data_IF_784196190751
#
_entry.id   IF_784196190751
#
_cell.length_a   1.000
_cell.length_b   1.000
_cell.length_c   1.000
_cell.angle_alpha   90.00
_cell.angle_beta   90.00
_cell.angle_gamma   90.00
#
_symmetry.space_group_name_H-M   'P 1'
#
loop_
_entity.id
_entity.type
_entity.pdbx_description
1 polymer ?
#
# COMPACT_ATOMS: atom_id res chain seq x y z
N UNK A 1 6.08 -34.02 48.67
CA UNK A 1 6.32 -32.50 49.15
C UNK A 1 5.37 -32.25 48.76
N UNK A 2 4.54 -31.40 49.48
CA UNK A 2 3.19 -30.73 49.01
C UNK A 2 3.78 -29.45 49.30
N UNK A 3 3.29 -28.44 48.56
CA UNK A 3 2.98 -26.68 48.94
C UNK A 3 1.60 -26.60 47.61
N UNK A 4 0.84 -26.23 48.80
CA UNK A 4 -0.63 -25.74 48.66
C UNK A 4 -0.92 -24.49 48.15
N UNK A 5 -1.53 -23.48 47.62
CA UNK A 5 -2.23 -21.99 47.36
C UNK A 5 -3.71 -22.25 46.45
N UNK A 6 -4.28 -22.68 47.47
CA UNK A 6 -5.96 -21.41 48.19
C UNK A 6 -6.71 -20.71 47.21
N UNK A 7 -7.83 -21.54 46.80
CA UNK A 7 -8.69 -20.96 45.82
C UNK A 7 -10.01 -20.25 46.73
N UNK A 8 -9.82 -19.16 45.68
CA UNK A 8 -11.04 -17.96 46.32
C UNK A 8 -12.33 -18.54 45.72
N UNK A 9 -13.42 -18.63 46.74
CA UNK A 9 -14.79 -19.00 47.07
C UNK A 9 -15.55 -17.71 46.53
N UNK A 10 -16.39 -17.64 45.59
CA UNK A 10 -17.36 -16.54 45.64
C UNK A 10 -18.36 -17.33 46.73
N UNK A 11 -19.07 -16.77 47.68
CA UNK A 11 -20.85 -17.00 48.13
C UNK A 11 -21.57 -16.03 47.64
N UNK A 12 -22.60 -17.01 47.28
CA UNK A 12 -24.25 -16.92 46.81
C UNK A 12 -24.77 -16.36 48.13
N UNK A 13 -25.29 -14.84 48.21
CA UNK A 13 -25.69 -14.36 48.77
C UNK A 13 -27.34 -14.68 49.22
N UNK A 14 -27.61 -15.79 49.77
CA UNK A 14 -28.84 -16.28 49.89
C UNK A 14 -29.96 -15.02 50.25
N UNK A 15 -31.34 -14.85 50.14
CA UNK A 15 -32.23 -13.87 50.43
C UNK A 15 -33.07 -14.60 51.69
N UNK A 16 -32.78 -14.16 52.65
CA UNK A 16 -33.09 -14.42 53.96
C UNK A 16 -33.97 -13.82 54.54
N UNK A 17 -35.41 -13.52 54.86
CA UNK A 17 -36.68 -13.33 55.31
C UNK A 17 -37.11 -13.22 56.71
N UNK A 18 -36.54 -11.86 56.82
CA UNK A 18 -36.80 -11.67 58.73
C UNK A 18 -37.04 -10.08 58.85
N UNK A 19 -38.23 -10.29 58.95
CA UNK A 19 -38.60 -8.70 59.46
C UNK A 19 -38.28 -8.37 61.01
N UNK A 20 -38.03 -7.64 61.51
CA UNK A 20 -38.43 -7.16 62.71
C UNK A 20 -38.83 -5.87 63.52
N UNK A 21 -40.38 -5.88 63.84
CA UNK A 21 -41.06 -4.44 64.46
C UNK A 21 -40.16 -2.95 64.57
N UNK A 22 -40.40 -1.90 64.27
CA UNK A 22 -40.67 -0.50 63.93
C UNK A 22 -39.91 -0.44 65.77
N UNK A 23 -39.07 0.50 65.40
CA UNK A 23 -38.67 1.49 66.80
C UNK A 23 -38.60 3.05 66.07
N UNK A 24 -38.97 3.81 66.67
CA UNK A 24 -39.20 5.27 66.00
C UNK A 24 -37.91 5.95 66.22
N UNK A 25 -37.53 6.81 65.45
CA UNK A 25 -36.98 8.31 65.54
C UNK A 25 -36.72 8.64 64.28
N UNK A 26 -36.64 10.23 64.19
CA UNK A 26 -36.37 11.63 63.59
C UNK A 26 -36.30 11.60 61.86
N UNK A 27 -36.86 12.48 61.41
CA UNK A 27 -36.68 12.74 60.07
C UNK A 27 -35.52 13.65 59.65
N UNK A 28 -34.67 13.19 58.00
CA UNK A 28 -33.96 13.75 58.07
C UNK A 28 -34.30 15.13 57.52
N UNK A 29 -33.46 15.97 58.05
CA UNK A 29 -33.99 17.73 57.77
C UNK A 29 -33.39 17.63 55.88
N UNK A 30 -34.34 18.67 55.25
CA UNK A 30 -34.34 18.95 54.30
C UNK A 30 -32.54 19.24 53.17
N UNK A 31 -32.28 19.53 54.65
CA UNK A 31 -30.32 19.81 54.08
C UNK A 31 -29.62 18.63 53.45
N UNK A 32 -30.11 17.59 53.82
CA UNK A 32 -29.24 16.12 53.73
C UNK A 32 -29.40 15.45 52.52
N UNK A 33 -30.83 15.76 51.99
CA UNK A 33 -31.03 15.42 50.80
C UNK A 33 -30.40 16.28 49.83
N UNK A 34 -30.10 17.67 49.79
CA UNK A 34 -30.13 18.53 48.76
C UNK A 34 -28.35 18.17 48.72
N UNK A 35 -27.70 18.22 49.91
CA UNK A 35 -25.89 17.82 49.83
C UNK A 35 -26.31 16.22 49.01
N UNK A 36 -26.46 15.38 49.35
CA UNK A 36 -26.48 13.88 48.06
C UNK A 36 -26.59 13.96 47.17
N UNK A 37 -27.66 14.78 46.69
CA UNK A 37 -28.09 15.24 45.36
C UNK A 37 -27.34 16.09 44.39
N UNK A 38 -26.54 17.42 45.02
CA UNK A 38 -25.33 18.07 44.91
C UNK A 38 -23.88 17.27 44.45
N UNK A 39 -23.80 16.30 45.33
CA UNK A 39 -22.61 15.43 45.31
C UNK A 39 -22.68 14.49 44.48
N UNK A 40 -24.36 14.12 44.14
CA UNK A 40 -24.36 12.92 42.91
C UNK A 40 -24.26 13.64 41.72
N UNK A 41 -24.67 14.83 41.35
CA UNK A 41 -24.74 15.23 40.30
C UNK A 41 -23.63 15.76 39.96
N UNK A 42 -22.54 16.65 40.89
CA UNK A 42 -20.87 16.79 40.85
C UNK A 42 -20.35 15.79 40.17
N UNK A 43 -20.52 14.56 40.77
CA UNK A 43 -19.74 13.04 40.27
C UNK A 43 -20.33 12.78 39.12
N UNK A 44 -21.52 12.82 38.48
CA UNK A 44 -22.23 12.59 37.21
C UNK A 44 -21.47 13.27 36.05
N UNK A 45 -20.94 14.45 36.54
CA UNK A 45 -20.57 16.35 36.08
C UNK A 45 -19.46 15.71 35.59
N UNK A 46 -18.75 15.02 36.09
CA UNK A 46 -17.28 14.35 36.65
C UNK A 46 -16.99 13.30 36.32
N UNK A 47 -18.14 12.29 36.05
CA UNK A 47 -17.56 11.25 35.71
C UNK A 47 -17.67 11.39 33.97
N UNK A 48 -18.81 12.17 33.61
CA UNK A 48 -19.56 12.27 31.94
C UNK A 48 -18.18 13.99 31.40
N UNK A 49 -17.31 14.16 32.31
CA UNK A 49 -16.17 14.99 31.84
C UNK A 49 -14.94 13.88 31.72
N UNK A 50 -14.84 13.35 32.83
CA UNK A 50 -13.55 12.05 32.88
C UNK A 50 -13.93 11.32 31.40
N UNK A 51 -15.23 10.56 30.89
CA UNK A 51 -15.30 9.81 30.36
C UNK A 51 -15.62 10.36 28.68
N UNK A 52 -15.99 11.81 28.45
CA UNK A 52 -15.76 12.96 27.45
C UNK A 52 -13.86 12.77 27.34
N UNK A 53 -13.29 12.90 28.43
CA UNK A 53 -11.81 12.88 28.17
C UNK A 53 -10.95 11.89 27.78
N UNK A 54 -11.33 10.30 28.42
CA UNK A 54 -11.29 9.28 28.37
C UNK A 54 -11.78 8.63 26.43
N UNK A 55 -12.46 9.41 25.37
CA UNK A 55 -13.20 8.75 24.45
C UNK A 55 -12.23 10.08 23.39
N UNK A 56 -10.92 10.45 23.48
CA UNK A 56 -10.33 10.95 22.38
C UNK A 56 -9.84 10.02 21.94
N UNK A 57 -10.32 8.97 21.16
CA UNK A 57 -9.26 7.80 20.38
C UNK A 57 -8.13 9.16 19.74
N UNK A 58 -7.12 9.45 20.07
CA UNK A 58 -6.62 10.16 19.17
C UNK A 58 -5.87 9.22 18.01
N UNK A 59 -6.42 9.70 16.40
CA UNK A 59 -6.00 8.74 15.56
C UNK A 59 -4.52 8.44 15.48
N UNK A 60 -4.15 7.26 14.95
CA UNK A 60 -2.39 7.48 15.38
C UNK A 60 -1.73 8.10 14.03
N UNK A 61 -0.71 8.83 14.42
CA UNK A 61 -0.15 10.04 13.88
C UNK A 61 -0.30 10.05 12.09
N UNK A 62 0.03 9.05 11.89
CA UNK A 62 0.08 8.36 10.16
C UNK A 62 -0.89 8.61 9.52
N UNK A 63 -2.33 8.87 10.14
CA UNK A 63 -3.55 8.38 9.80
C UNK A 63 -3.97 10.02 9.85
N UNK A 64 -3.05 11.36 10.14
CA UNK A 64 -3.65 12.77 10.31
C UNK A 64 -3.13 13.18 9.38
N UNK A 65 -2.20 13.00 8.95
CA UNK A 65 -1.30 13.74 7.52
C UNK A 65 -1.90 13.39 6.25
N UNK A 66 -2.18 15.03 5.69
CA UNK A 66 -2.72 14.71 3.92
C UNK A 66 -1.40 13.84 2.86
N UNK A 67 -2.25 12.85 2.20
CA UNK A 67 -1.40 12.12 1.09
C UNK A 67 -1.26 13.08 -0.27
N UNK A 68 -0.73 13.22 -1.29
CA UNK A 68 -0.63 13.36 -2.52
C UNK A 68 -0.07 11.71 -3.30
N UNK A 69 -0.94 11.50 -4.12
CA UNK A 69 -0.55 10.46 -5.04
C UNK A 69 -0.16 10.46 -6.15
N UNK A 70 1.00 10.60 -6.68
CA UNK A 70 1.32 11.44 -8.03
C UNK A 70 1.67 10.03 -8.86
N UNK A 71 0.81 10.02 -9.70
CA UNK A 71 0.59 8.66 -10.77
C UNK A 71 1.13 8.92 -12.05
N UNK A 72 2.28 8.66 -12.42
CA UNK A 72 2.92 8.70 -13.64
C UNK A 72 2.72 8.25 -14.71
N UNK A 73 1.75 8.13 -16.01
CA UNK A 73 1.30 7.73 -16.88
C UNK A 73 1.69 8.15 -18.44
N UNK A 74 2.02 6.97 -19.00
CA UNK A 74 2.59 6.76 -20.77
C UNK A 74 2.00 5.70 -20.99
N UNK A 75 1.38 5.92 -21.90
CA UNK A 75 -0.01 5.08 -22.63
C UNK A 75 1.05 4.16 -23.80
N UNK A 76 2.31 3.29 -23.58
CA UNK A 76 3.41 2.82 -24.21
C UNK A 76 2.55 1.43 -25.21
N UNK A 77 1.59 0.91 -24.12
CA UNK A 77 1.22 -0.47 -24.49
C UNK A 77 -0.31 -1.19 -23.76
N UNK A 78 -0.65 -2.00 -24.33
CA UNK A 78 -2.15 -2.61 -23.47
C UNK A 78 -1.53 -2.86 -21.92
N UNK A 79 -0.22 -3.17 -21.57
CA UNK A 79 0.00 -3.27 -19.92
C UNK A 79 -0.05 -2.01 -19.04
N UNK A 80 0.58 -1.00 -19.69
CA UNK A 80 0.07 0.13 -19.24
C UNK A 80 -1.17 1.00 -19.08
N UNK A 81 -1.81 0.86 -19.92
CA UNK A 81 -3.57 1.13 -20.52
C UNK A 81 -4.41 -0.06 -19.32
N UNK A 82 -3.73 -1.18 -19.07
CA UNK A 82 -4.64 -1.87 -18.11
C UNK A 82 -4.72 -1.51 -16.57
N UNK A 83 -3.13 -1.26 -16.49
CA UNK A 83 -2.77 -0.96 -14.98
C UNK A 83 -3.39 0.04 -14.44
N UNK A 84 -3.29 1.40 -15.50
CA UNK A 84 -4.57 2.25 -14.91
C UNK A 84 -5.30 2.31 -15.49
N UNK A 85 -6.10 2.06 -16.04
CA UNK A 85 -7.56 1.49 -15.59
C UNK A 85 -7.61 0.83 -14.42
N UNK A 86 -7.32 0.12 -13.88
CA UNK A 86 -7.07 -0.98 -12.67
C UNK A 86 -7.12 0.30 -11.66
N UNK A 87 -5.68 0.91 -11.31
CA UNK A 87 -5.44 2.14 -10.37
C UNK A 87 -7.09 3.24 -10.48
N UNK A 88 -6.96 3.66 -11.38
CA UNK A 88 -8.52 4.38 -11.88
C UNK A 88 -9.72 4.09 -10.80
N UNK A 89 -10.00 2.47 -11.12
CA UNK A 89 -11.11 1.59 -10.51
C UNK A 89 -11.27 1.14 -8.87
N UNK A 90 -9.51 0.79 -8.32
CA UNK A 90 -9.64 0.10 -7.17
C UNK A 90 -8.29 1.08 -6.15
N UNK A 91 -7.67 2.36 -6.68
CA UNK A 91 -7.20 3.21 -5.89
C UNK A 91 -7.00 4.46 -6.28
N UNK A 92 -8.51 4.38 -6.40
CA UNK A 92 -8.98 5.83 -6.46
C UNK A 92 -10.18 5.97 -5.55
N UNK A 93 -10.09 5.29 -4.67
CA UNK A 93 -11.45 5.48 -3.39
C UNK A 93 -10.71 6.44 -2.23
N UNK A 94 -12.10 6.89 -2.07
CA UNK A 94 -11.29 7.61 -0.64
C UNK A 94 -10.94 7.05 0.98
N UNK A 95 -10.24 7.50 1.23
CA UNK A 95 -10.13 6.97 3.01
C UNK A 95 -11.30 6.18 3.92
N UNK A 96 -11.20 5.40 4.40
CA UNK A 96 -12.14 4.71 5.11
C UNK A 96 -12.56 5.78 6.36
N UNK A 97 -11.08 6.18 6.76
CA UNK A 97 -11.06 6.75 8.09
C UNK A 97 -11.19 8.53 7.75
N UNK A 98 -10.97 9.38 6.45
CA UNK A 98 -11.78 10.41 6.01
C UNK A 98 -9.98 10.86 5.67
N UNK A 99 -9.29 9.97 5.78
CA UNK A 99 -7.87 10.93 5.88
C UNK A 99 -7.86 12.06 4.34
N UNK A 100 -7.21 12.92 4.04
CA UNK A 100 -7.47 13.39 3.11
C UNK A 100 -6.69 13.22 2.24
N UNK A 101 -7.12 12.55 0.78
CA UNK A 101 -6.01 12.17 -0.37
C UNK A 101 -5.93 12.86 -1.49
N UNK A 102 -5.16 13.46 -2.24
CA UNK A 102 -5.35 14.06 -3.08
C UNK A 102 -4.58 13.08 -4.27
N UNK A 103 -5.68 13.05 -5.24
CA UNK A 103 -4.34 12.20 -7.03
C UNK A 103 -4.31 13.50 -7.84
N UNK A 104 -3.11 12.54 -8.09
CA UNK A 104 -2.17 13.87 -9.27
C UNK A 104 -1.78 12.75 -10.72
N UNK A 105 -2.60 12.91 -11.98
CA UNK A 105 -2.01 12.36 -12.91
C UNK A 105 -1.49 12.81 -13.83
N UNK A 106 -0.21 12.32 -13.92
CA UNK A 106 0.61 13.38 -14.87
C UNK A 106 0.29 12.33 -16.09
N UNK A 107 0.01 12.69 -17.61
CA UNK A 107 -0.54 12.50 -18.81
C UNK A 107 0.74 12.75 -19.36
N UNK A 108 1.71 11.70 -19.89
CA UNK A 108 2.75 11.85 -20.93
C UNK A 108 2.82 11.51 -22.13
N UNK A 109 1.45 11.43 -22.85
CA UNK A 109 1.38 10.95 -23.66
C UNK A 109 0.17 11.96 -24.93
N UNK A 110 -0.22 12.41 -25.83
CA UNK A 110 -1.61 12.67 -26.56
C UNK A 110 -3.06 12.32 -26.34
N UNK A 111 -2.77 11.19 -26.56
CA UNK A 111 -4.19 10.17 -25.98
C UNK A 111 -3.69 9.48 -24.44
N UNK A 112 -5.03 9.83 -24.02
CA UNK A 112 -5.35 8.82 -22.57
C UNK A 112 -6.70 8.41 -23.05
N UNK A 113 -6.10 7.10 -23.11
CA UNK A 113 -8.09 6.32 -23.55
C UNK A 113 -8.42 5.83 -22.10
N UNK A 114 -7.69 5.62 -21.27
CA UNK A 114 -8.28 5.56 -19.44
C UNK A 114 -8.87 7.11 -18.77
N UNK A 115 -8.45 8.23 -19.82
CA UNK A 115 -8.79 9.56 -18.47
C UNK A 115 -9.83 10.05 -19.03
N UNK A 116 -11.02 9.32 -19.62
CA UNK A 116 -11.86 10.34 -20.02
C UNK A 116 -13.07 10.22 -18.92
N UNK A 117 -13.19 9.46 -17.72
CA UNK A 117 -13.71 9.39 -16.75
C UNK A 117 -13.29 10.08 -15.31
N UNK A 118 -12.11 10.50 -15.51
CA UNK A 118 -11.68 10.98 -14.20
C UNK A 118 -11.99 12.40 -13.83
N UNK A 119 -12.86 13.21 -14.94
CA UNK A 119 -13.57 14.08 -14.39
C UNK A 119 -15.15 13.92 -14.96
N UNK A 120 -15.77 14.48 -14.25
CA UNK A 120 -17.26 13.88 -14.72
C UNK A 120 -18.25 15.25 -14.99
N UNK A 121 -17.18 16.39 -15.15
CA UNK A 121 -17.32 17.84 -15.26
C UNK A 121 -16.74 18.58 -16.31
N UNK A 122 -16.75 18.97 -17.58
CA UNK A 122 -15.89 20.22 -18.08
C UNK A 122 -15.27 21.25 -17.15
N UNK A 123 -14.51 20.93 -16.76
CA UNK A 123 -13.81 22.29 -16.42
C UNK A 123 -12.35 23.13 -16.70
N UNK A 124 -12.71 24.47 -16.34
CA UNK A 124 -11.43 25.14 -16.78
C UNK A 124 -10.15 24.59 -16.42
N UNK A 125 -9.38 24.90 -17.43
CA UNK A 125 -7.58 24.78 -17.90
C UNK A 125 -6.91 25.72 -16.89
N UNK A 126 -5.84 25.40 -15.97
CA UNK A 126 -4.99 26.18 -15.66
C UNK A 126 -3.82 26.31 -16.48
N UNK A 127 -3.19 27.30 -16.84
CA UNK A 127 -1.65 26.93 -17.57
C UNK A 127 -0.63 26.39 -16.21
N UNK A 128 0.39 25.60 -16.59
CA UNK A 128 0.91 24.79 -15.81
C UNK A 128 2.35 25.39 -15.85
N UNK A 129 3.29 24.92 -15.10
CA UNK A 129 4.85 25.61 -15.65
C UNK A 129 5.39 25.03 -17.09
N UNK A 130 5.84 25.63 -17.79
CA UNK A 130 5.48 25.54 -18.91
C UNK A 130 6.70 24.78 -19.40
N UNK A 131 8.03 25.05 -18.76
CA UNK A 131 9.38 24.80 -18.74
C UNK A 131 9.40 23.54 -18.53
N UNK A 132 8.12 22.75 -17.76
CA UNK A 132 7.95 21.57 -17.66
C UNK A 132 7.33 20.19 -18.62
N UNK A 133 7.19 21.45 -19.87
CA UNK A 133 5.72 21.04 -20.73
C UNK A 133 4.66 20.70 -20.33
N UNK A 134 4.35 21.29 -19.50
CA UNK A 134 2.71 21.22 -18.86
C UNK A 134 1.52 22.18 -20.15
N UNK A 135 1.21 21.24 -20.83
CA UNK A 135 0.23 21.98 -22.03
C UNK A 135 -1.09 22.61 -21.14
N UNK A 136 -1.84 21.97 -20.48
CA UNK A 136 -2.88 21.97 -19.89
C UNK A 136 -2.88 21.23 -18.37
N UNK A 137 -3.20 21.70 -17.48
CA UNK A 137 -4.08 21.21 -15.97
C UNK A 137 -5.32 21.58 -15.77
N UNK A 138 -5.76 20.54 -15.05
CA UNK A 138 -7.42 20.71 -14.48
C UNK A 138 -7.29 20.26 -13.21
N UNK A 139 -8.08 20.79 -12.48
CA UNK A 139 -8.04 20.61 -10.86
C UNK A 139 -9.40 20.67 -10.17
N UNK A 140 -9.92 19.43 -10.54
CA UNK A 140 -11.31 19.50 -9.81
C UNK A 140 -11.69 18.56 -7.99
N UNK A 141 -11.74 19.15 -6.85
CA UNK A 141 -11.59 18.22 -5.76
C UNK A 141 -10.63 17.94 -5.71
N UNK A 142 -10.09 16.54 -5.32
CA UNK A 142 -9.33 15.80 -4.59
C UNK A 142 -8.31 15.47 -5.57
N UNK A 143 -8.44 15.94 -7.38
CA UNK A 143 -7.85 14.95 -8.01
C UNK A 143 -7.40 16.14 -9.19
N UNK A 144 -6.02 15.78 -9.66
CA UNK A 144 -5.72 16.91 -10.66
C UNK A 144 -5.46 15.93 -11.82
N UNK A 145 -5.74 16.57 -12.83
CA UNK A 145 -4.85 15.97 -14.41
C UNK A 145 -4.24 17.08 -15.17
N UNK A 146 -3.01 16.57 -15.36
CA UNK A 146 -1.87 17.44 -15.99
C UNK A 146 -1.44 16.39 -17.01
N UNK A 147 -1.46 17.06 -18.57
CA UNK A 147 -1.19 16.64 -19.95
C UNK A 147 0.12 17.43 -20.00
N UNK A 148 1.17 16.47 -20.35
CA UNK A 148 2.91 16.83 -20.90
C UNK A 148 2.62 17.23 -22.21
N UNK A 149 3.59 17.37 -22.82
CA UNK A 149 3.65 17.63 -24.48
C UNK A 149 4.76 16.11 -24.43
N UNK A 150 5.28 15.67 -24.04
CA UNK A 150 6.10 14.49 -24.08
C UNK A 150 6.68 14.09 -22.84
N UNK A 151 7.01 12.27 -23.05
CA UNK A 151 7.45 11.85 -21.93
C UNK A 151 8.90 11.99 -21.57
N UNK A 152 9.49 12.85 -21.97
CA UNK A 152 10.93 13.35 -21.64
C UNK A 152 11.11 13.50 -19.79
N UNK A 153 12.43 12.80 -19.40
CA UNK A 153 12.32 12.20 -18.46
C UNK A 153 11.58 11.67 -17.43
N UNK A 154 10.89 10.48 -18.56
CA UNK A 154 9.94 9.20 -17.98
C UNK A 154 9.31 9.89 -16.82
N UNK A 155 8.78 8.68 -16.05
CA UNK A 155 8.40 8.34 -14.84
C UNK A 155 8.82 9.27 -13.69
N UNK A 156 10.27 9.80 -13.27
CA UNK A 156 10.79 10.64 -12.59
C UNK A 156 10.74 12.23 -12.93
N UNK A 157 10.71 12.73 -13.95
CA UNK A 157 10.38 14.23 -14.47
C UNK A 157 8.65 13.72 -14.70
N UNK A 158 7.86 13.10 -14.57
CA UNK A 158 6.24 13.33 -14.34
C UNK A 158 5.84 13.55 -13.13
N UNK A 159 6.65 12.97 -12.02
CA UNK A 159 6.60 13.04 -10.61
C UNK A 159 7.07 14.66 -10.17
N UNK A 160 8.10 15.02 -10.56
CA UNK A 160 8.56 16.47 -10.60
C UNK A 160 7.34 17.73 -11.72
N UNK A 161 7.03 17.18 -12.46
CA UNK A 161 5.87 17.73 -13.17
C UNK A 161 4.41 17.81 -12.26
N UNK A 162 4.50 16.89 -11.19
CA UNK A 162 3.04 17.08 -10.32
C UNK A 162 3.52 17.78 -8.73
N UNK A 163 5.07 17.46 -8.20
CA UNK A 163 5.63 18.61 -6.71
C UNK A 163 5.27 19.96 -8.15
N UNK A 164 6.27 20.63 -8.90
CA UNK A 164 6.13 21.84 -9.26
C UNK A 164 5.00 22.65 -9.87
N UNK A 165 3.87 21.82 -10.10
CA UNK A 165 2.37 22.16 -10.40
C UNK A 165 1.66 22.66 -9.50
N UNK A 166 1.96 21.85 -7.93
CA UNK A 166 1.46 21.86 -6.87
C UNK A 166 1.78 23.11 -5.81
N UNK A 167 3.12 23.28 -6.12
CA UNK A 167 4.11 23.96 -5.77
C UNK A 167 3.62 25.83 -6.28
N UNK A 168 3.75 25.70 -7.49
CA UNK A 168 3.15 26.49 -8.34
C UNK A 168 1.78 26.91 -8.32
N UNK A 169 1.09 26.59 -7.59
CA UNK A 169 -0.89 26.66 -6.86
C UNK A 169 -0.98 26.50 -5.76
N UNK A 170 0.71 26.88 -4.92
CA UNK A 170 0.48 27.00 -3.30
C UNK A 170 0.47 25.61 -3.08
N UNK A 171 -0.13 24.69 -3.06
CA UNK A 171 -0.70 23.21 -2.15
C UNK A 171 0.11 22.85 -1.74
N UNK A 172 1.45 22.33 -2.47
CA UNK A 172 2.35 21.13 -2.32
C UNK A 172 2.45 21.19 -0.92
N UNK A 173 2.55 22.22 0.46
CA UNK A 173 3.06 22.33 1.45
C UNK A 173 1.34 21.70 2.23
N UNK A 174 0.80 20.96 1.51
CA UNK A 174 -0.42 20.58 2.54
C UNK A 174 -0.13 18.77 2.22
N UNK A 175 0.63 18.54 2.10
CA UNK A 175 0.83 17.06 2.17
C UNK A 175 2.20 16.86 3.30
N UNK A 176 1.79 15.57 3.86
CA UNK A 176 2.68 15.49 4.49
C UNK A 176 3.47 14.10 3.60
N UNK A 177 2.71 13.47 3.26
CA UNK A 177 2.85 11.91 2.59
C UNK A 177 2.94 12.47 0.63
N UNK A 178 3.50 11.65 0.52
CA UNK A 178 4.07 11.74 -0.86
C UNK A 178 4.06 9.92 -1.83
N UNK A 179 3.18 9.79 -2.39
CA UNK A 179 3.32 8.48 -3.06
C UNK A 179 3.43 8.50 -4.77
N UNK A 180 4.65 8.06 -5.07
CA UNK A 180 5.07 7.94 -6.67
C UNK A 180 4.50 6.71 -7.19
N UNK A 181 3.98 6.95 -7.85
CA UNK A 181 3.51 5.06 -9.22
C UNK A 181 3.70 5.83 -10.27
N UNK A 182 4.20 4.90 -10.90
CA UNK A 182 4.33 4.85 -12.80
C UNK A 182 3.07 3.76 -13.10
N UNK A 183 3.07 3.93 -14.33
CA UNK A 183 1.86 2.90 -15.08
C UNK A 183 2.49 1.71 -15.42
N UNK A 184 3.55 1.45 -14.92
CA UNK A 184 4.20 -0.16 -15.14
C UNK A 184 3.94 -0.77 -13.66
N UNK A 185 3.30 -0.27 -13.04
CA UNK A 185 3.30 -0.96 -11.70
C UNK A 185 2.03 -1.10 -12.09
N UNK A 186 1.47 -2.29 -11.65
CA UNK A 186 -0.11 -2.50 -11.29
C UNK A 186 -0.55 -2.98 -9.79
N UNK A 187 -1.85 -2.17 -9.62
CA UNK A 187 -2.17 -2.31 -8.06
C UNK A 187 -3.26 -1.34 -7.92
N UNK A 188 -3.76 -1.04 -7.06
CA UNK A 188 -3.04 -1.25 -5.68
C UNK A 188 -4.47 -2.79 -5.31
N UNK A 189 -3.42 -3.58 -4.55
CA UNK A 189 -3.64 -4.82 -4.29
C UNK A 189 -3.47 -4.76 -2.78
N UNK A 190 -4.76 -5.53 -2.11
CA UNK A 190 -5.42 -5.45 -0.69
C UNK A 190 -5.88 -6.92 -0.22
N UNK A 191 -5.06 -7.57 0.54
CA UNK A 191 -5.70 -8.63 1.07
C UNK A 191 -7.36 -8.36 1.91
N UNK A 192 -7.89 -9.38 1.73
CA UNK A 192 -9.24 -9.57 2.69
C UNK A 192 -9.11 -9.07 3.61
N UNK A 193 -8.02 -9.67 4.55
CA UNK A 193 -7.72 -9.46 5.55
C UNK A 193 -7.40 -8.39 6.03
N UNK A 194 -7.22 -7.23 5.71
CA UNK A 194 -7.16 -5.66 5.82
C UNK A 194 -8.40 -5.42 6.69
N UNK A 195 -7.91 -4.31 7.19
CA UNK A 195 -8.33 -4.14 8.54
C UNK A 195 -9.62 -2.78 7.99
N UNK A 196 -10.90 -3.14 8.52
CA UNK A 196 -11.97 -2.16 7.41
C UNK A 196 -11.35 -0.79 7.66
N UNK A 197 -10.84 -0.31 8.44
CA UNK A 197 -10.45 1.58 8.02
C UNK A 197 -9.09 1.78 7.57
N UNK A 198 -8.75 0.69 7.06
CA UNK A 198 -7.55 0.87 6.42
C UNK A 198 -7.72 1.00 5.11
N UNK A 199 -7.06 2.19 4.55
CA UNK A 199 -6.55 2.57 2.90
C UNK A 199 -5.16 2.02 2.22
N UNK A 200 -4.89 1.53 1.23
CA UNK A 200 -4.00 0.69 0.57
C UNK A 200 -2.25 1.38 0.91
N UNK A 201 -2.57 2.80 1.05
CA UNK A 201 -1.55 4.18 1.39
C UNK A 201 -1.32 3.73 2.81
N UNK A 202 -1.82 3.17 3.84
CA UNK A 202 -1.17 2.84 5.17
C UNK A 202 -0.10 1.82 4.91
N UNK A 203 0.34 0.80 3.92
CA UNK A 203 1.02 -0.05 3.95
C UNK A 203 2.43 0.65 3.73
N UNK A 204 2.36 1.88 3.09
CA UNK A 204 3.41 2.75 3.48
C UNK A 204 3.99 3.88 4.46
N UNK A 205 2.48 4.29 4.84
CA UNK A 205 2.88 5.86 5.59
C UNK A 205 2.91 5.05 7.18
N UNK A 206 2.50 3.76 7.72
CA UNK A 206 2.60 3.34 8.89
C UNK A 206 4.42 2.93 8.98
N UNK A 207 4.73 3.12 7.94
CA UNK A 207 6.76 2.23 7.94
C UNK A 207 7.39 4.00 8.08
N UNK A 208 6.83 5.33 8.00
CA UNK A 208 7.30 6.52 8.81
C UNK A 208 7.37 6.67 9.94
N UNK A 209 8.49 6.04 10.58
CA UNK A 209 8.75 5.75 12.26
C UNK A 209 10.01 6.01 12.46
N UNK A 210 10.56 6.84 13.30
CA UNK A 210 12.19 7.57 13.63
C UNK A 210 12.70 8.01 12.34
N UNK A 211 13.46 7.72 12.04
CA UNK A 211 14.92 8.17 10.83
C UNK A 211 14.06 7.52 9.98
N UNK A 212 13.06 6.60 8.98
CA UNK A 212 12.71 6.18 7.81
C UNK A 212 12.30 7.31 7.42
N UNK A 213 12.28 8.01 6.08
CA UNK A 213 11.55 8.52 4.91
C UNK A 213 11.87 8.44 3.49
N UNK A 214 12.02 7.31 3.48
CA UNK A 214 11.60 6.80 2.35
C UNK A 214 10.84 5.44 2.92
N UNK A 215 9.90 4.56 1.48
CA UNK A 215 9.39 3.73 2.00
C UNK A 215 9.17 3.40 0.87
N UNK A 216 9.74 1.80 -0.11
CA UNK A 216 9.35 1.09 -1.52
C UNK A 216 8.42 0.03 -1.33
N UNK A 217 7.61 -0.15 -2.53
CA UNK A 217 7.51 -1.34 -2.80
C UNK A 217 8.06 -2.52 -2.69
N UNK A 218 9.17 -2.13 -3.49
CA UNK A 218 10.37 -2.95 -3.68
C UNK A 218 11.65 -2.16 -4.03
N UNK A 219 13.13 -3.08 -3.33
CA UNK A 219 14.11 -2.43 -3.26
C UNK A 219 15.59 -3.36 -3.59
N UNK A 220 16.42 -2.84 -4.31
CA UNK A 220 17.58 -3.92 -4.93
C UNK A 220 19.02 -3.28 -4.27
N UNK A 221 19.80 -4.32 -3.83
CA UNK A 221 21.21 -3.64 -3.80
C UNK A 221 21.84 -3.62 -5.05
N UNK A 222 22.67 -2.76 -5.14
CA UNK A 222 23.42 -2.91 -6.41
C UNK A 222 24.89 -3.38 -6.06
N UNK A 223 25.70 -3.82 -6.78
CA UNK A 223 27.02 -4.56 -6.94
C UNK A 223 28.27 -3.57 -6.76
N UNK A 224 29.36 -3.99 -6.41
CA UNK A 224 30.17 -3.03 -5.96
C UNK A 224 30.39 -2.53 -7.75
N UNK A 225 30.14 -3.06 -8.97
CA UNK A 225 30.48 -3.44 -10.85
C UNK A 225 29.38 -2.06 -11.23
N UNK A 226 28.47 -2.21 -10.20
CA UNK A 226 27.35 -1.35 -11.20
C UNK A 226 27.78 0.28 -11.07
N UNK A 227 27.14 1.19 -12.27
CA UNK A 227 27.87 1.94 -11.93
C UNK A 227 26.84 2.98 -11.10
N UNK A 228 26.04 2.72 -10.34
CA UNK A 228 25.29 3.12 -9.76
C UNK A 228 26.53 3.12 -8.04
N UNK A 229 27.08 2.49 -8.44
CA UNK A 229 27.42 1.91 -6.85
C UNK A 229 27.00 1.68 -6.38
N UNK A 230 27.72 0.52 -5.09
CA UNK A 230 26.87 -0.43 -4.06
C UNK A 230 25.59 -0.03 -3.64
N UNK A 231 25.09 -1.17 -2.97
CA UNK A 231 24.31 -0.73 -1.70
C UNK A 231 22.97 -0.37 -2.05
N UNK A 232 21.71 -0.05 -1.27
CA UNK A 232 20.52 -0.19 -1.25
C UNK A 232 19.59 1.10 -2.66
N UNK A 233 19.08 0.88 -3.35
CA UNK A 233 18.30 1.63 -4.40
C UNK A 233 17.01 1.25 -4.28
N UNK A 234 15.50 2.04 -3.91
CA UNK A 234 14.34 2.54 -4.04
C UNK A 234 13.90 1.89 -5.72
N UNK A 235 13.12 0.62 -6.27
CA UNK A 235 12.62 0.64 -7.15
C UNK A 235 11.59 1.73 -7.64
N UNK A 236 11.83 2.42 -8.51
CA UNK A 236 11.19 4.04 -8.22
C UNK A 236 9.89 3.98 -8.96
N UNK A 237 9.36 2.72 -9.00
CA UNK A 237 7.83 1.94 -9.99
C UNK A 237 6.76 2.39 -8.96
N UNK A 238 7.02 2.16 -7.60
CA UNK A 238 6.11 2.01 -7.00
C UNK A 238 6.96 2.84 -5.11
N UNK A 239 6.61 3.86 -4.55
CA UNK A 239 6.84 4.39 -3.36
C UNK A 239 7.02 5.16 -3.27
N UNK A 240 7.18 5.95 -1.52
CA UNK A 240 6.61 6.72 -0.46
C UNK A 240 7.96 7.83 -0.34
N UNK A 241 7.75 8.88 -0.14
CA UNK A 241 8.52 9.65 0.95
C UNK A 241 7.93 10.59 1.98
N UNK A 242 7.85 11.05 2.82
CA UNK A 242 8.22 12.13 3.62
C UNK A 242 7.99 13.74 3.38
N UNK A 243 7.47 14.55 3.83
CA UNK A 243 8.02 16.28 3.55
C UNK A 243 9.57 15.93 3.66
N UNK A 244 10.29 15.53 4.26
CA UNK A 244 11.39 15.58 4.53
C UNK A 244 12.72 14.82 3.47
N UNK A 245 12.15 14.24 3.43
CA UNK A 245 12.47 12.83 2.06
C UNK A 245 12.16 13.10 0.87
N UNK A 246 10.69 13.79 0.42
CA UNK A 246 10.77 14.96 -0.66
C UNK A 246 12.10 16.09 -1.05
N UNK A 247 12.19 17.06 0.25
CA UNK A 247 12.90 17.88 0.40
C UNK A 247 14.17 17.32 0.22
N UNK A 248 14.64 16.41 0.61
CA UNK A 248 16.26 15.80 0.21
C UNK A 248 16.00 15.72 -1.41
N UNK A 249 15.13 15.11 -1.81
CA UNK A 249 15.32 14.73 -3.11
C UNK A 249 15.25 16.02 -4.60
N UNK A 250 14.22 16.86 -3.39
CA UNK A 250 14.57 17.96 -4.61
C UNK A 250 15.61 18.70 -4.34
N UNK A 251 16.14 18.77 -3.15
CA UNK A 251 18.15 19.33 -3.25
C UNK A 251 18.90 18.83 -4.14
N UNK A 252 18.84 17.43 -3.73
CA UNK A 252 19.74 16.52 -4.56
C UNK A 252 19.29 16.17 -6.04
N UNK A 253 18.09 17.35 -6.25
CA UNK A 253 17.98 17.15 -7.92
C UNK A 253 17.89 15.74 -8.43
N UNK A 254 17.01 14.65 -7.71
CA UNK A 254 16.88 13.62 -8.12
C UNK A 254 15.95 13.78 -9.40
N UNK A 255 14.75 14.36 -9.35
CA UNK A 255 13.76 14.66 -9.81
C UNK A 255 13.69 15.49 -11.01
N UNK A 256 15.25 16.00 -11.04
CA UNK A 256 15.74 16.78 -12.25
C UNK A 256 14.97 16.40 -13.58
N UNK A 257 14.61 17.12 -14.39
CA UNK A 257 14.63 16.34 -16.35
C UNK A 257 15.97 16.43 -16.73
N UNK A 258 15.98 14.64 -17.39
CA UNK A 258 16.88 14.45 -17.80
C UNK A 258 16.51 13.16 -19.39
N UNK A 259 16.84 13.55 -20.35
CA UNK A 259 16.95 13.16 -21.26
C UNK A 259 17.48 11.72 -21.81
N UNK A 260 18.33 11.52 -20.60
CA UNK A 260 19.17 9.90 -21.53
C UNK A 260 18.80 8.84 -20.79
N UNK A 261 18.66 7.96 -20.92
CA UNK A 261 17.91 6.37 -20.08
C UNK A 261 19.41 6.37 -19.01
N UNK A 262 20.17 5.15 -20.03
CA UNK A 262 21.28 4.46 -19.67
C UNK A 262 22.86 5.28 -20.04
N UNK A 263 22.91 6.26 -20.15
CA UNK A 263 24.25 7.14 -19.99
C UNK A 263 24.57 6.92 -19.13
N UNK A 264 26.35 7.61 -18.89
CA UNK A 264 27.16 7.36 -17.71
C UNK A 264 26.39 9.17 -16.89
N UNK A 265 26.82 9.68 -15.70
CA UNK A 265 26.96 10.89 -15.12
C UNK A 265 25.56 11.11 -15.23
N UNK A 266 25.64 12.79 -14.59
CA UNK A 266 24.32 13.85 -14.08
C UNK A 266 23.32 13.53 -14.67
N UNK A 267 23.52 13.20 -16.24
CA UNK A 267 22.49 13.18 -17.16
C UNK A 267 21.79 11.69 -17.48
N UNK A 268 21.89 11.12 -16.65
CA UNK A 268 21.28 9.71 -16.16
C UNK A 268 19.70 9.88 -15.72
N UNK A 269 19.15 9.22 -16.37
CA UNK A 269 17.61 9.33 -15.79
C UNK A 269 17.67 8.20 -14.69
N UNK A 270 18.53 7.08 -15.33
CA UNK A 270 19.12 5.59 -13.98
C UNK A 270 19.60 6.13 -12.97
N UNK A 271 20.64 6.59 -13.40
CA UNK A 271 22.00 6.66 -12.42
C UNK A 271 21.67 7.85 -11.83
N UNK A 272 21.18 9.25 -12.07
CA UNK A 272 21.44 10.32 -11.35
C UNK A 272 19.66 10.99 -11.05
N UNK A 273 18.68 9.77 -11.10
CA UNK A 273 17.04 9.81 -11.26
C UNK A 273 17.18 8.93 -10.25
N UNK A 274 16.11 7.40 -11.01
CA UNK A 274 15.99 6.43 -9.86
C UNK A 274 16.78 5.88 -8.68
N UNK A 275 18.47 5.68 -9.41
CA UNK A 275 19.10 5.40 -8.14
C UNK A 275 19.23 6.46 -6.94
N UNK A 276 19.26 7.67 -7.69
CA UNK A 276 19.59 8.80 -6.73
C UNK A 276 18.71 8.56 -5.56
N UNK A 277 17.47 8.07 -5.72
CA UNK A 277 16.14 8.04 -4.65
C UNK A 277 16.73 7.39 -3.56
N UNK A 278 17.44 6.60 -3.20
CA UNK A 278 17.91 5.78 -2.48
C UNK A 278 19.43 6.24 -1.53
N UNK A 279 19.91 6.42 -2.62
CA UNK A 279 20.81 7.06 -2.64
C UNK A 279 21.21 8.70 -1.71
N UNK A 280 20.41 9.32 -2.28
CA UNK A 280 19.51 10.65 -1.87
C UNK A 280 19.75 10.59 0.32
N UNK A 281 18.74 9.38 0.40
CA UNK A 281 18.39 9.39 1.67
C UNK A 281 19.77 8.80 3.08
N UNK A 282 20.09 8.25 2.13
CA UNK A 282 21.68 7.66 2.61
C UNK A 282 23.04 8.91 2.93
N UNK A 283 22.83 9.65 2.03
CA UNK A 283 23.42 10.69 1.50
C UNK A 283 23.30 11.65 3.09
N UNK A 284 21.54 12.00 3.05
CA UNK A 284 21.06 12.64 4.26
C UNK A 284 21.14 12.52 5.76
N UNK A 285 21.72 10.95 5.55
CA UNK A 285 21.31 10.27 7.33
C UNK A 285 19.93 9.84 7.62
N UNK A 286 19.39 9.88 6.16
CA UNK A 286 18.02 8.83 6.69
C UNK A 286 17.76 7.46 6.60
N UNK A 287 17.03 6.67 7.36
CA UNK A 287 17.04 5.10 6.74
C UNK A 287 15.83 5.11 5.86
N UNK A 288 15.40 3.93 4.97
CA UNK A 288 14.72 3.77 4.41
C UNK A 288 13.62 2.00 4.77
N UNK A 289 12.80 2.06 4.25
CA UNK A 289 12.02 0.90 4.39
C UNK A 289 11.67 0.33 3.47
N UNK A 290 11.23 -0.67 3.38
CA UNK A 290 10.67 -1.60 1.80
C UNK A 290 9.21 -2.63 2.35
N UNK A 291 8.52 -2.92 1.32
CA UNK A 291 7.54 -3.83 2.21
C UNK A 291 7.69 -5.30 1.91
N UNK A 292 8.79 -5.55 1.10
CA UNK A 292 9.31 -6.61 1.06
C UNK A 292 9.69 -7.60 2.14
N UNK A 293 8.53 -8.58 2.39
CA UNK A 293 8.43 -9.39 3.81
C UNK A 293 9.93 -10.18 4.30
N UNK A 294 11.10 -10.75 2.97
CA UNK A 294 11.93 -10.89 3.14
C UNK A 294 13.15 -10.00 4.45
N UNK A 295 12.62 -9.06 4.47
CA UNK A 295 13.60 -7.86 5.20
C UNK A 295 12.35 -7.51 6.53
N UNK A 296 13.63 -7.63 7.77
CA UNK A 296 13.02 -7.71 8.86
C UNK A 296 12.43 -6.07 9.07
N UNK A 297 11.62 -5.27 10.19
CA UNK A 297 11.63 -3.87 9.84
C UNK A 297 11.94 -2.63 10.04
N UNK A 298 13.02 -3.07 11.11
CA UNK A 298 14.45 -2.15 11.71
C UNK A 298 15.67 -2.08 11.14
N UNK A 299 15.29 -2.89 9.52
CA UNK A 299 16.63 -2.83 8.87
C UNK A 299 17.58 -1.31 9.09
N UNK A 300 18.43 -1.34 9.15
CA UNK A 300 18.96 0.27 8.83
C UNK A 300 20.00 0.00 7.88
N UNK A 301 19.08 0.26 6.32
CA UNK A 301 19.68 0.71 5.33
C UNK A 301 20.97 1.46 4.38
N UNK A 302 21.55 2.07 5.87
CA UNK A 302 22.83 2.57 6.41
C UNK A 302 24.26 1.91 6.06
N UNK A 303 23.69 1.06 7.11
CA UNK A 303 24.29 -0.21 7.67
C UNK A 303 25.34 -0.72 6.48
N UNK A 304 26.69 -0.66 5.54
CA UNK A 304 26.91 -1.80 4.27
C UNK A 304 26.64 -2.95 4.65
N UNK A 305 26.45 -4.13 5.97
CA UNK A 305 26.59 -5.11 6.42
C UNK A 305 25.31 -5.87 5.56
N UNK A 306 24.28 -4.60 5.28
CA UNK A 306 22.77 -4.96 4.45
C UNK A 306 22.82 -4.42 2.74
N UNK A 307 24.31 -4.37 2.44
CA UNK A 307 23.76 -3.92 1.43
C UNK A 307 24.46 -5.02 -0.26
N UNK A 308 24.44 -6.31 0.48
CA UNK A 308 24.27 -7.86 -0.23
C UNK A 308 23.00 -8.06 -0.25
N UNK A 309 22.05 -6.98 -0.66
CA UNK A 309 20.27 -7.64 -0.47
C UNK A 309 19.93 -8.15 -1.42
N UNK A 310 18.93 -9.38 -1.85
CA UNK A 310 18.59 -9.76 -2.69
C UNK A 310 19.77 -10.33 -3.84
N UNK A 311 21.19 -11.00 -3.05
CA UNK A 311 22.39 -11.41 -3.66
C UNK A 311 22.53 -10.14 -4.63
N UNK A 312 22.40 -8.91 -4.68
CA UNK A 312 22.71 -7.92 -5.51
C UNK A 312 21.82 -8.28 -7.17
N UNK A 313 20.62 -8.61 -6.94
CA UNK A 313 19.75 -9.09 -7.97
C UNK A 313 18.68 -8.00 -7.93
N UNK A 314 17.92 -7.50 -8.95
CA UNK A 314 16.69 -7.01 -8.62
C UNK A 314 15.64 -7.73 -8.55
N UNK A 315 15.38 -7.63 -7.53
CA UNK A 315 13.51 -8.81 -7.05
C UNK A 315 12.54 -8.33 -7.92
N UNK A 316 12.44 -7.20 -8.56
CA UNK A 316 11.48 -7.53 -9.41
C UNK A 316 11.73 -7.46 -11.18
N UNK A 317 12.32 -8.89 -11.02
CA UNK A 317 12.42 -9.96 -12.16
C UNK A 317 11.67 -11.12 -11.91
N UNK A 318 11.89 -11.79 -13.18
CA UNK A 318 11.21 -13.08 -12.65
C UNK A 318 12.21 -14.13 -12.10
N UNK A 319 11.28 -14.73 -10.86
CA UNK A 319 12.50 -15.41 -10.02
C UNK A 319 13.58 -14.95 -8.94
N UNK A 320 13.83 -13.77 -9.60
CA UNK A 320 15.24 -13.28 -8.79
C UNK A 320 14.83 -12.52 -7.43
N UNK A 321 13.29 -13.23 -7.06
CA UNK A 321 12.66 -12.87 -5.42
C UNK A 321 13.30 -14.05 -5.03
N UNK A 322 14.52 -14.36 -4.49
CA UNK A 322 14.82 -15.86 -3.92
C UNK A 322 13.80 -17.47 -4.55
N UNK A 323 14.48 -17.23 -6.08
CA UNK A 323 13.57 -17.94 -6.82
C UNK A 323 11.68 -18.29 -7.16
N UNK A 324 11.38 -17.33 -6.21
CA UNK A 324 9.59 -16.64 -6.31
C UNK A 324 9.37 -15.23 -6.47
N UNK A 325 8.18 -15.27 -6.76
CA UNK A 325 7.97 -13.79 -7.58
C UNK A 325 7.08 -13.03 -6.24
N UNK A 326 7.90 -11.86 -6.48
CA UNK A 326 6.98 -10.29 -5.59
C UNK A 326 5.71 -10.65 -5.57
N UNK A 327 5.10 -11.05 -3.94
CA UNK A 327 3.56 -11.87 -3.88
C UNK A 327 2.89 -10.02 -4.30
N UNK A 328 1.76 -10.01 -4.86
CA UNK A 328 1.16 -8.49 -4.92
C UNK A 328 0.32 -8.42 -3.77
N UNK A 329 0.50 -9.16 -3.01
CA UNK A 329 -0.26 -8.71 -1.68
C UNK A 329 0.78 -7.95 -0.62
N UNK A 330 1.94 -8.67 -0.65
CA UNK A 330 3.18 -7.91 -0.10
C UNK A 330 3.28 -6.78 -0.45
N UNK A 331 3.42 -6.52 -1.62
CA UNK A 331 4.62 -4.86 -2.27
C UNK A 331 3.43 -4.12 -2.50
N UNK A 332 2.03 -4.08 -2.87
CA UNK A 332 0.79 -3.56 -3.14
C UNK A 332 0.43 -3.40 -4.60
N UNK A 333 1.86 -2.78 -4.77
CA UNK A 333 1.68 -3.04 -6.47
C UNK A 333 3.21 -3.93 -7.18
N UNK A 334 3.03 -4.21 -8.47
CA UNK A 334 3.97 -5.06 -8.84
C UNK A 334 4.39 -4.75 -10.23
N UNK A 335 5.24 -4.64 -10.61
CA UNK A 335 6.28 -4.45 -12.06
C UNK A 335 5.48 -4.96 -13.07
N UNK A 336 4.92 -5.30 -13.59
CA UNK A 336 3.78 -5.84 -14.71
C UNK A 336 3.99 -6.23 -16.12
N UNK A 337 4.86 -4.89 -16.13
CA UNK A 337 5.70 -5.26 -17.82
C UNK A 337 7.20 -5.63 -17.65
N UNK A 338 7.20 -6.24 -16.48
CA UNK A 338 8.26 -7.59 -16.61
C UNK A 338 8.29 -8.69 -16.00
N UNK A 339 6.74 -9.06 -16.15
CA UNK A 339 5.54 -10.25 -16.32
C UNK A 339 6.21 -10.70 -14.31
N UNK A 340 6.44 -9.88 -13.77
CA UNK A 340 6.46 -10.31 -12.62
C UNK A 340 5.18 -10.62 -12.10
N UNK A 341 5.21 -11.74 -11.11
CA UNK A 341 3.60 -12.61 -10.55
C UNK A 341 2.47 -12.74 -11.84
N UNK A 342 3.05 -12.66 -12.96
CA UNK A 342 1.82 -12.38 -13.87
C UNK A 342 0.55 -13.15 -13.94
N UNK A 343 0.78 -14.69 -13.33
CA UNK A 343 -0.33 -15.65 -13.19
C UNK A 343 -1.58 -14.80 -12.01
N UNK A 344 -0.83 -14.87 -11.00
CA UNK A 344 -1.30 -13.66 -9.67
C UNK A 344 -2.24 -12.66 -9.90
N UNK A 345 -1.32 -11.56 -10.44
CA UNK A 345 -1.78 -10.24 -10.73
C UNK A 345 -3.00 -10.12 -11.54
N UNK A 346 -2.63 -11.12 -12.63
CA UNK A 346 -4.17 -10.89 -13.66
C UNK A 346 -5.23 -11.69 -13.42
N UNK A 347 -5.01 -13.02 -12.41
CA UNK A 347 -6.28 -13.66 -11.74
C UNK A 347 -6.88 -12.80 -10.66
N UNK A 348 -5.91 -12.11 -9.55
CA UNK A 348 -6.02 -11.09 -8.53
C UNK A 348 -7.02 -9.64 -9.19
N UNK A 349 -6.59 -9.17 -10.10
CA UNK A 349 -6.98 -7.62 -10.73
C UNK A 349 -8.61 -8.07 -11.20
N UNK A 350 -7.99 -9.67 -11.82
CA UNK A 350 -9.97 -9.65 -12.04
C UNK A 350 -10.89 -10.30 -11.21
N UNK A 351 -10.33 -10.59 -10.30
CA UNK A 351 -11.79 -10.78 -8.83
C UNK A 351 -11.64 -9.51 -8.59
N UNK A 352 -11.08 -8.65 -8.14
CA UNK A 352 -11.36 -7.45 -7.48
C UNK A 352 -12.07 -6.08 -8.04
N UNK A 353 -11.83 -6.42 -9.82
CA UNK A 353 -12.16 -5.83 -10.52
C UNK A 353 -13.99 -6.59 -10.09
N UNK A 354 -14.23 -7.73 -10.73
CA UNK A 354 -15.50 -7.88 -10.89
C UNK A 354 -16.23 -7.74 -9.19
N UNK A 355 -15.69 -7.97 -7.90
CA UNK A 355 -16.42 -7.42 -6.96
C UNK A 355 -17.10 -6.04 -7.03
N UNK A 356 -15.62 -4.98 -7.60
CA UNK A 356 -16.27 -3.33 -7.61
C UNK A 356 -17.64 -3.41 -8.20
N UNK A 357 -18.13 -4.90 -9.60
CA UNK A 357 -19.36 -4.07 -9.84
C UNK A 357 -20.28 -5.11 -9.27
N UNK A 358 -20.38 -5.24 -7.75
CA UNK A 358 -21.19 -6.34 -7.10
C UNK A 358 -21.13 -7.95 -7.56
N UNK A 359 -20.36 -8.52 -7.67
CA UNK A 359 -20.04 -9.23 -8.64
C UNK A 359 -19.78 -10.15 -7.34
N UNK A 360 -20.44 -11.38 -7.15
CA UNK A 360 -20.32 -12.61 -5.75
C UNK A 360 -18.68 -12.54 -6.11
N UNK A 361 -18.44 -13.44 -7.72
CA UNK A 361 -17.35 -14.14 -7.55
C UNK A 361 -17.32 -16.03 -7.30
N UNK A 362 -18.64 -16.15 -7.12
CA UNK A 362 -18.92 -17.22 -6.44
C UNK A 362 -20.12 -18.14 -7.96
N UNK A 363 -20.11 -17.15 -8.52
CA UNK A 363 -20.90 -17.59 -10.06
C UNK A 363 -19.57 -18.57 -10.84
N UNK A 364 -20.17 -19.99 -11.00
CA UNK A 364 -19.02 -20.89 -11.23
C UNK A 364 -20.20 -22.26 -11.98
N UNK A 365 -19.70 -22.98 -12.85
CA UNK A 365 -19.94 -23.95 -12.96
C UNK A 365 -19.40 -25.54 -12.37
N UNK A 366 -19.82 -26.82 -12.49
CA UNK A 366 -18.67 -28.00 -11.59
C UNK A 366 -17.82 -27.98 -12.95
N UNK A 367 -16.36 -28.14 -12.14
CA UNK A 367 -15.57 -28.55 -13.06
C UNK A 367 -15.02 -30.11 -12.61
N UNK A 368 -15.79 -30.76 -13.54
CA UNK A 368 -15.71 -31.97 -12.89
C UNK A 368 -14.22 -33.00 -12.86
N UNK A 369 -13.61 -32.41 -13.76
CA UNK A 369 -12.69 -32.92 -14.70
C UNK A 369 -11.22 -32.57 -13.95
N UNK A 370 -10.92 -31.42 -12.90
CA UNK A 370 -10.69 -30.04 -12.43
C UNK A 370 -11.01 -30.61 -10.91
N UNK A 371 -11.75 -31.22 -10.47
CA UNK A 371 -12.66 -31.57 -9.13
C UNK A 371 -11.64 -33.06 -8.71
N UNK A 372 -12.00 -34.11 -10.19
CA UNK A 372 -11.10 -35.15 -10.10
C UNK A 372 -9.58 -35.04 -10.17
N UNK A 373 -9.01 -34.38 -10.54
CA UNK A 373 -7.48 -33.89 -10.24
C UNK A 373 -7.03 -33.60 -9.24
N UNK A 374 -7.83 -32.68 -8.62
CA UNK A 374 -7.58 -31.53 -7.34
C UNK A 374 -7.67 -32.90 -6.04
N UNK A 375 -8.02 -34.07 -6.19
CA UNK A 375 -8.66 -34.79 -5.42
C UNK A 375 -7.33 -35.83 -5.47
N UNK A 376 -6.64 -36.31 -6.63
CA UNK A 376 -5.75 -37.48 -7.24
C UNK A 376 -4.96 -37.48 -6.09
N UNK A 377 -4.23 -38.70 -5.85
CA UNK A 377 -2.86 -38.65 -5.30
C UNK A 377 -2.02 -38.08 -6.11
N UNK A 378 -2.20 -38.01 -7.50
CA UNK A 378 -0.93 -37.58 -8.43
C UNK A 378 -0.83 -35.96 -8.16
N UNK A 379 -1.88 -35.36 -7.74
CA UNK A 379 -2.05 -33.81 -7.48
C UNK A 379 -1.33 -33.75 -6.12
N UNK A 380 -1.47 -34.93 -5.20
CA UNK A 380 -1.16 -34.35 -3.79
C UNK A 380 0.59 -35.12 -3.75
N UNK A 381 1.13 -35.42 -4.75
CA UNK A 381 2.49 -36.10 -5.14
C UNK A 381 3.75 -35.27 -4.79
N UNK A 382 4.57 -35.09 -5.68
CA UNK A 382 5.63 -34.01 -5.07
C UNK A 382 5.38 -32.89 -6.20
N UNK A 383 6.17 -31.77 -5.69
CA UNK A 383 5.96 -30.42 -6.29
C UNK A 383 6.11 -30.09 -7.73
N UNK A 384 4.89 -30.20 -7.74
CA UNK A 384 4.79 -29.95 -9.48
C UNK A 384 4.47 -28.36 -9.41
N UNK A 385 4.74 -27.86 -9.14
CA UNK A 385 4.05 -25.99 -9.06
C UNK A 385 4.60 -25.38 -10.52
N UNK A 386 5.61 -26.04 -10.67
CA UNK A 386 6.08 -25.32 -12.51
C UNK A 386 4.91 -25.86 -13.45
N UNK A 387 4.74 -27.53 -13.25
CA UNK A 387 3.54 -27.70 -13.90
C UNK A 387 1.95 -27.53 -13.91
N UNK A 388 2.08 -27.04 -12.27
CA UNK A 388 0.72 -26.50 -11.82
C UNK A 388 0.53 -24.98 -12.51
N UNK A 389 1.52 -24.25 -13.10
CA UNK A 389 0.79 -23.08 -14.05
C UNK A 389 0.05 -23.58 -15.13
N UNK A 390 0.20 -24.34 -15.39
CA UNK A 390 -0.40 -24.74 -17.13
C UNK A 390 -1.58 -26.22 -16.56
N UNK A 391 -2.41 -25.85 -16.25
CA UNK A 391 -3.67 -26.43 -15.44
C UNK A 391 -3.83 -27.68 -16.80
N UNK A 392 -4.22 -27.24 -17.86
CA UNK A 392 -4.15 -27.89 -19.08
C UNK A 392 -3.63 -29.37 -19.03
N UNK A 393 -2.20 -29.05 -18.94
CA UNK A 393 -0.87 -30.03 -18.96
C UNK A 393 -0.90 -30.76 -17.89
N UNK A 394 -1.04 -30.31 -16.66
CA UNK A 394 -0.88 -31.00 -15.37
C UNK A 394 -2.14 -31.66 -15.51
N UNK A 395 -3.18 -31.84 -15.95
CA UNK A 395 -4.79 -32.76 -16.21
C UNK A 395 -4.55 -33.67 -17.24
N UNK A 396 -3.74 -33.13 -18.37
CA UNK A 396 -3.92 -34.13 -19.39
C UNK A 396 -2.41 -34.96 -19.03
N UNK A 397 -1.37 -35.22 -18.33
CA UNK A 397 -0.39 -35.70 -17.60
C UNK A 397 -1.10 -36.32 -16.70
N UNK A 398 -1.75 -36.25 -15.58
CA UNK A 398 -3.15 -37.24 -14.97
C UNK A 398 -3.54 -38.09 -15.48
N UNK A 399 -4.59 -37.67 -16.66
CA UNK A 399 -5.20 -38.61 -17.64
C UNK A 399 -4.42 -40.09 -18.36
N UNK A 400 -3.02 -39.37 -18.54
CA UNK A 400 -2.56 -40.43 -19.12
C UNK A 400 -1.59 -41.43 -18.10
N UNK A 401 -1.57 -40.96 -16.81
CA UNK A 401 -0.75 -41.69 -15.72
C UNK A 401 -2.18 -42.35 -15.58
N UNK A 402 -3.52 -41.93 -15.09
CA UNK A 402 -4.47 -42.87 -14.91
C UNK A 402 -4.41 -44.03 -15.76
N UNK A 403 -4.21 -43.90 -17.21
CA UNK A 403 -4.38 -44.72 -18.38
C UNK A 403 -3.43 -45.85 -18.45
N UNK A 404 -2.31 -45.29 -17.94
CA UNK A 404 -1.01 -46.64 -17.83
C UNK A 404 -0.85 -47.58 -16.20
N UNK A 405 -1.65 -46.96 -15.87
CA UNK A 405 -2.37 -47.56 -14.62
C UNK A 405 -3.38 -48.74 -14.57
N UNK A 406 -4.35 -48.17 -15.75
CA UNK A 406 -5.12 -49.25 -15.72
C UNK A 406 -5.07 -50.01 -16.77
N UNK A 407 -4.12 -50.41 -17.56
CA UNK A 407 -3.44 -50.55 -18.03
C UNK A 407 -2.59 -52.00 -17.67
N UNK A 408 -2.07 -51.69 -16.69
CA UNK A 408 -1.21 -52.61 -15.80
C UNK A 408 -1.85 -53.84 -14.28
N UNK A 409 -3.18 -53.43 -14.26
CA UNK A 409 -3.80 -54.11 -13.68
C UNK A 409 -5.20 -55.04 -14.52
N UNK A 410 -5.18 -54.82 -16.30
CA UNK A 410 -5.02 -56.22 -17.29
C UNK A 410 -4.20 -57.00 -17.55
#
# INVERSE_FOLDING_TARGET
>A
MSTTWAGHVWPLLTLSNRSPLLSSRKSPTHRNAIALCTVTVLCCIFLSVCLRGLSYSSRPEYKQGSILISYAYYEKDAIQRSNFELFLKLGTDLSPTGQHIHWNFVISTETCSPCRNIFTKASAYTQGPEHLGVRKATTQGSRTLIYRTENTGMDIASHNVSFSYLQHIGRLRLFRYFIMINSSAKGPFQPAYMPPDWHWTHAYIVRFKGDIHAVASSMVCLPTEDEGGPGPRIESWAYAVDQLGLRALQESGAYNMRTCKGCKGRDSIILSGEYSIGLTMIRFGYNMATLMLKYSQDVDWRDPIHWKCNDNVHPSRHGTYDGISLNPFETVFVKSTWHVAEPYTRRYAGWLSRHRQGMSGTEGTTNQLLYKFAISEFAQGHNKLAEGYNLSSAISQWQAHEESISIKMV
#
